data_IF_222092220000
#
_entry.id   IF_222092220000
#
_cell.length_a   1.000
_cell.length_b   1.000
_cell.length_c   1.000
_cell.angle_alpha   90.00
_cell.angle_beta   90.00
_cell.angle_gamma   90.00
#
_symmetry.space_group_name_H-M   'P 1'
#
loop_
_entity.id
_entity.type
_entity.pdbx_description
1 polymer ?
#
# COMPACT_ATOMS: atom_id res chain seq x y z
N UNK A 1 -4.93 4.05 8.18
CA UNK A 1 -5.85 3.74 6.55
C UNK A 1 -7.41 3.19 6.89
N UNK A 2 -8.40 3.38 6.18
CA UNK A 2 -10.02 2.95 5.99
C UNK A 2 -9.89 1.31 5.77
N UNK A 3 -8.69 1.35 4.48
CA UNK A 3 -8.78 -0.26 4.65
C UNK A 3 -7.96 -1.13 5.84
N UNK A 4 -6.93 -0.57 6.54
CA UNK A 4 -6.77 -1.50 8.03
C UNK A 4 -7.86 -1.19 8.95
N UNK A 5 -8.99 0.36 9.10
CA UNK A 5 -9.78 -0.12 9.82
C UNK A 5 -10.99 -1.17 9.45
N UNK A 6 -11.14 -1.36 8.64
CA UNK A 6 -11.91 -2.01 7.41
C UNK A 6 -11.80 -2.89 8.19
N UNK A 7 -10.29 -4.09 7.27
CA UNK A 7 -10.16 -5.13 8.57
C UNK A 7 -10.18 -5.38 9.84
N UNK A 8 -9.75 -4.47 10.68
CA UNK A 8 -10.09 -4.55 12.13
C UNK A 8 -11.10 -4.83 12.06
N UNK A 9 -12.26 -3.69 11.97
CA UNK A 9 -13.98 -4.13 12.02
C UNK A 9 -13.99 -5.42 11.47
N UNK A 10 -14.10 -6.06 10.82
CA UNK A 10 -13.97 -7.24 10.59
C UNK A 10 -13.94 -8.40 11.96
N UNK A 11 -12.47 -8.24 11.96
CA UNK A 11 -11.76 -8.75 13.04
C UNK A 11 -12.22 -8.62 14.45
N UNK A 12 -12.67 -7.88 15.24
CA UNK A 12 -13.82 -7.27 16.02
C UNK A 12 -15.34 -7.60 16.07
N UNK A 13 -15.33 -7.79 14.87
CA UNK A 13 -16.97 -8.61 14.45
C UNK A 13 -17.92 -7.29 15.01
N UNK A 14 -17.89 -6.11 14.16
CA UNK A 14 -17.86 -4.76 14.38
C UNK A 14 -19.57 -4.72 13.60
N UNK A 15 -19.63 -5.89 12.92
CA UNK A 15 -21.03 -5.98 11.86
C UNK A 15 -22.34 -6.24 12.90
N UNK A 16 -21.84 -7.06 14.22
CA UNK A 16 -23.20 -7.59 14.62
C UNK A 16 -23.41 -6.64 15.75
N UNK A 17 -22.91 -5.38 15.80
CA UNK A 17 -23.41 -3.98 17.02
C UNK A 17 -24.17 -3.13 15.54
N UNK A 18 -24.05 -3.30 14.18
CA UNK A 18 -24.75 -2.83 13.35
C UNK A 18 -26.15 -2.91 12.92
N UNK A 19 -26.83 -2.08 12.88
CA UNK A 19 -28.11 -2.54 12.32
C UNK A 19 -28.31 -1.74 10.83
N UNK A 20 -27.52 -2.96 9.95
CA UNK A 20 -27.42 -2.50 8.47
C UNK A 20 -29.07 -2.66 7.48
N UNK A 21 -29.07 -1.76 7.12
CA UNK A 21 -29.91 -1.23 6.03
C UNK A 21 -30.51 -3.09 5.01
N UNK A 22 -31.21 -3.38 4.42
CA UNK A 22 -31.44 -4.23 3.24
C UNK A 22 -30.03 -3.67 2.47
N UNK A 23 -30.23 -2.86 1.89
CA UNK A 23 -29.17 -2.20 0.35
C UNK A 23 -27.91 -2.18 0.94
N UNK A 24 -27.69 -2.28 1.94
CA UNK A 24 -26.33 -2.09 2.23
C UNK A 24 -25.80 -3.32 2.80
N UNK A 25 -26.50 -4.59 2.84
CA UNK A 25 -26.04 -5.88 3.51
C UNK A 25 -25.33 -6.42 2.08
N UNK A 26 -26.12 -6.08 0.79
CA UNK A 26 -25.59 -6.74 -0.26
C UNK A 26 -24.40 -6.13 -0.79
N UNK A 27 -23.66 -4.96 -0.38
CA UNK A 27 -22.68 -4.09 -1.50
C UNK A 27 -21.59 -4.75 -0.14
N UNK A 28 -20.33 -5.30 -0.96
CA UNK A 28 -19.23 -5.45 -0.23
C UNK A 28 -18.36 -4.31 0.25
N UNK A 29 -18.80 -3.37 -1.17
CA UNK A 29 -17.69 -2.25 -0.63
C UNK A 29 -17.77 -1.18 0.48
N UNK A 30 -19.65 -1.09 0.08
CA UNK A 30 -20.34 -0.37 1.09
C UNK A 30 -20.37 -0.66 2.47
N UNK A 31 -19.82 -2.27 2.38
CA UNK A 31 -19.68 -2.84 4.24
C UNK A 31 -18.28 -2.95 4.27
N UNK A 32 -17.23 -2.61 3.77
CA UNK A 32 -15.93 -2.11 4.33
C UNK A 32 -15.56 -0.61 4.49
N UNK A 33 -16.41 0.44 3.74
CA UNK A 33 -16.89 1.76 4.31
C UNK A 33 -17.19 1.78 5.46
N UNK A 34 -18.38 1.11 5.72
CA UNK A 34 -19.31 1.04 7.39
C UNK A 34 -18.27 0.74 8.86
N UNK A 35 -17.23 -0.37 7.96
CA UNK A 35 -16.48 -0.67 9.21
C UNK A 35 -15.19 -0.03 9.90
N UNK A 36 -14.97 0.80 8.73
CA UNK A 36 -14.06 1.81 8.79
C UNK A 36 -14.62 2.78 9.75
N UNK A 37 -15.79 3.62 9.10
CA UNK A 37 -16.34 4.54 10.20
C UNK A 37 -16.51 4.22 11.67
N UNK A 38 -17.14 2.88 11.56
CA UNK A 38 -17.79 2.67 12.97
C UNK A 38 -16.58 2.13 13.45
N UNK A 39 -15.80 1.54 13.13
CA UNK A 39 -13.54 1.77 14.18
C UNK A 39 -13.64 3.25 14.83
N UNK A 40 -13.89 3.89 13.89
CA UNK A 40 -12.73 5.45 13.99
C UNK A 40 -14.17 6.33 15.08
N UNK A 41 -15.66 5.76 15.07
CA UNK A 41 -16.50 5.89 15.93
C UNK A 41 -16.28 5.79 17.02
N UNK A 42 -15.70 4.46 17.42
CA UNK A 42 -15.38 3.16 18.28
C UNK A 42 -14.32 3.80 19.43
N UNK A 43 -13.23 4.74 18.24
CA UNK A 43 -12.24 5.24 18.83
C UNK A 43 -12.16 6.33 19.67
N UNK A 44 -13.43 6.97 18.44
CA UNK A 44 -13.87 8.51 18.95
C UNK A 44 -14.33 8.28 20.75
N UNK A 45 -15.19 7.10 20.85
CA UNK A 45 -15.94 6.98 22.15
C UNK A 45 -15.24 6.64 22.99
N UNK A 46 -14.14 5.98 23.20
CA UNK A 46 -13.09 5.22 24.18
C UNK A 46 -12.76 6.31 24.80
N UNK A 47 -11.81 7.32 23.56
CA UNK A 47 -11.36 8.43 23.62
C UNK A 47 -12.15 9.12 24.74
N UNK A 48 -13.46 9.91 24.04
CA UNK A 48 -14.56 10.76 25.00
C UNK A 48 -15.24 10.69 26.42
N UNK A 49 -14.99 8.98 26.59
CA UNK A 49 -15.21 8.75 27.85
C UNK A 49 -13.57 8.64 28.66
N UNK A 50 -12.87 8.10 28.08
CA UNK A 50 -11.40 7.97 29.29
C UNK A 50 -11.02 9.39 29.51
N UNK A 51 -10.90 10.35 28.75
CA UNK A 51 -10.76 11.62 28.27
C UNK A 51 -8.50 11.37 27.94
N UNK A 52 -8.55 10.35 27.55
CA UNK A 52 -6.92 10.02 27.48
C UNK A 52 -6.80 8.41 26.38
N UNK A 53 -5.65 8.82 25.87
CA UNK A 53 -5.07 8.45 24.55
C UNK A 53 -5.09 6.98 24.97
N UNK A 54 -3.93 6.48 26.30
CA UNK A 54 -3.80 5.15 26.52
C UNK A 54 -4.65 4.12 26.32
N UNK A 55 -5.90 4.64 26.78
CA UNK A 55 -7.25 3.34 26.53
C UNK A 55 -6.79 2.68 24.97
N UNK A 56 -7.12 3.74 23.99
CA UNK A 56 -7.31 3.43 22.57
C UNK A 56 -5.98 2.81 21.98
N UNK A 57 -5.00 3.53 22.98
CA UNK A 57 -3.36 2.82 22.36
C UNK A 57 -3.37 1.10 23.16
N UNK A 58 -4.07 0.70 24.40
CA UNK A 58 -3.96 -0.68 24.58
C UNK A 58 -4.80 -1.18 23.96
N UNK A 59 -6.03 -1.06 23.31
CA UNK A 59 -7.01 -1.25 22.39
C UNK A 59 -6.24 -2.23 21.28
N UNK A 60 -5.51 -0.68 20.51
CA UNK A 60 -5.26 -0.90 19.21
C UNK A 60 -3.76 -1.92 19.36
N UNK A 61 -2.82 -1.34 20.07
CA UNK A 61 -1.59 -2.11 20.13
C UNK A 61 -1.61 -3.93 19.68
N UNK A 62 -2.78 -5.09 19.63
CA UNK A 62 -2.29 -6.07 19.36
C UNK A 62 -2.68 -6.06 17.88
N UNK A 63 -3.20 -5.25 17.37
CA UNK A 63 -4.05 -5.29 15.96
C UNK A 63 -2.45 -4.89 15.05
N UNK A 64 -1.94 -3.57 15.39
CA UNK A 64 -0.61 -3.06 15.39
C UNK A 64 0.56 -3.63 14.86
N UNK A 65 0.36 -4.75 16.19
CA UNK A 65 1.70 -5.62 16.36
C UNK A 65 1.47 -6.83 15.49
N UNK A 66 0.81 -7.14 14.69
CA UNK A 66 0.00 -8.36 14.29
C UNK A 66 0.23 -7.77 12.39
N UNK A 67 -0.01 -6.45 12.48
CA UNK A 67 0.01 -5.78 10.87
C UNK A 67 1.10 -5.46 10.67
N UNK A 68 2.55 -5.53 11.86
CA UNK A 68 3.54 -4.45 11.35
C UNK A 68 4.90 -5.57 10.42
N UNK A 69 4.60 -6.85 10.84
CA UNK A 69 5.04 -7.69 9.54
C UNK A 69 4.93 -7.17 8.25
N UNK A 70 3.58 -6.69 7.77
CA UNK A 70 3.14 -6.50 6.60
C UNK A 70 3.25 -4.82 6.12
N UNK A 71 3.30 -4.28 7.01
CA UNK A 71 3.96 -2.98 7.21
C UNK A 71 5.63 -2.54 6.40
N UNK A 72 6.34 -3.91 7.61
CA UNK A 72 7.81 -3.77 7.10
C UNK A 72 8.33 -4.61 5.52
N UNK A 73 6.75 -5.25 5.29
CA UNK A 73 7.11 -6.22 3.98
C UNK A 73 6.81 -5.17 2.86
N UNK A 74 6.01 -4.13 3.09
CA UNK A 74 5.38 -3.23 1.87
C UNK A 74 5.40 -1.52 2.70
N UNK A 75 6.18 -1.06 2.94
CA UNK A 75 6.75 0.12 3.37
C UNK A 75 5.71 1.41 3.33
N UNK A 76 5.62 0.96 1.52
CA UNK A 76 4.88 1.89 0.61
C UNK A 76 3.64 1.78 1.00
N UNK A 77 3.03 0.69 1.36
CA UNK A 77 1.29 0.66 0.96
C UNK A 77 0.71 0.49 0.11
N UNK A 78 0.88 -0.06 -0.97
CA UNK A 78 0.50 0.28 -2.12
C UNK A 78 0.85 1.74 -2.96
N UNK A 79 1.36 2.71 -2.43
CA UNK A 79 2.12 4.10 -3.07
C UNK A 79 3.70 4.04 -3.23
N UNK A 80 3.82 2.91 -3.94
CA UNK A 80 5.12 2.88 -4.46
C UNK A 80 5.89 4.07 -5.67
N UNK A 81 4.48 4.29 -6.12
CA UNK A 81 4.85 5.95 -7.15
C UNK A 81 5.45 6.77 -6.39
N UNK A 82 4.60 7.08 -5.01
CA UNK A 82 5.30 9.18 -4.96
C UNK A 82 6.34 8.26 -4.01
N UNK A 83 6.81 6.87 -3.30
CA UNK A 83 7.88 6.63 -2.57
C UNK A 83 9.32 6.34 -3.75
N UNK A 84 9.39 6.14 -5.49
CA UNK A 84 9.85 5.83 -6.36
C UNK A 84 10.57 7.46 -6.85
N UNK A 85 8.91 8.58 -7.02
CA UNK A 85 9.42 9.63 -7.27
C UNK A 85 10.39 10.56 -5.99
N UNK A 86 10.06 10.30 -4.95
CA UNK A 86 10.74 10.96 -3.75
C UNK A 86 12.01 10.62 -3.74
N UNK A 87 12.26 9.19 -3.99
CA UNK A 87 13.85 8.60 -4.01
C UNK A 87 14.27 9.32 -5.41
N UNK A 88 13.82 9.15 -6.83
CA UNK A 88 14.78 9.70 -8.04
C UNK A 88 14.94 11.13 -7.57
N UNK A 89 14.16 11.95 -7.17
CA UNK A 89 13.73 13.36 -6.67
C UNK A 89 15.21 13.41 -5.86
N UNK A 90 15.41 12.58 -4.50
CA UNK A 90 16.49 13.21 -3.72
C UNK A 90 18.31 12.70 -4.45
N UNK A 91 17.91 11.95 -5.10
CA UNK A 91 19.02 11.42 -6.43
C UNK A 91 19.47 12.37 -7.31
N UNK A 92 18.74 13.65 -7.46
CA UNK A 92 18.22 14.15 -8.91
C UNK A 92 18.82 13.91 -10.16
N UNK A 93 17.87 12.40 -10.13
CA UNK A 93 17.46 11.77 -11.24
C UNK A 93 16.04 12.14 -12.10
N UNK A 94 15.27 13.21 -11.19
CA UNK A 94 14.29 13.89 -12.02
C UNK A 94 12.84 12.96 -11.85
N UNK A 95 11.67 13.22 -12.48
CA UNK A 95 10.75 12.38 -12.10
C UNK A 95 11.15 11.15 -13.08
N UNK A 96 10.36 9.86 -12.68
CA UNK A 96 10.28 8.69 -13.20
C UNK A 96 8.99 9.05 -13.88
N UNK A 97 8.94 7.82 -15.18
CA UNK A 97 7.80 8.21 -16.29
C UNK A 97 7.98 6.86 -16.61
N UNK A 98 6.47 6.73 -17.07
CA UNK A 98 5.87 5.21 -17.36
C UNK A 98 4.95 5.40 -18.55
N UNK A 99 5.23 4.30 -19.14
CA UNK A 99 4.97 3.70 -20.26
C UNK A 99 3.68 2.73 -20.48
N UNK A 100 2.07 2.89 -20.28
CA UNK A 100 1.65 1.99 -20.16
C UNK A 100 0.75 1.52 -21.07
N UNK A 101 0.12 -0.07 -21.39
CA UNK A 101 -0.54 0.00 -22.47
C UNK A 101 -1.44 -1.54 -22.20
N UNK A 102 -2.87 -1.01 -22.51
CA UNK A 102 -3.68 -2.24 -22.04
C UNK A 102 -3.51 -3.32 -23.32
N UNK A 103 -3.12 -4.58 -22.80
CA UNK A 103 -3.08 -5.66 -23.55
C UNK A 103 -4.10 -6.91 -23.30
N UNK A 104 -4.98 -6.64 -22.71
CA UNK A 104 -6.35 -7.55 -22.44
C UNK A 104 -7.31 -6.68 -22.48
N UNK A 105 -8.57 -6.70 -23.32
CA UNK A 105 -10.15 -6.38 -23.10
C UNK A 105 -10.99 -6.87 -21.94
N UNK A 106 -10.88 -8.23 -21.79
CA UNK A 106 -10.69 -8.97 -20.83
C UNK A 106 -11.53 -8.41 -19.51
N UNK A 107 -12.49 -8.01 -18.64
CA UNK A 107 -13.10 -7.32 -17.90
C UNK A 107 -12.40 -8.21 -16.36
N UNK A 108 -11.79 -7.82 -15.97
CA UNK A 108 -11.71 -8.21 -14.20
C UNK A 108 -10.22 -9.11 -14.45
N UNK A 109 -9.05 -9.09 -16.07
CA UNK A 109 -8.25 -9.64 -16.15
C UNK A 109 -7.20 -9.43 -14.84
N UNK A 110 -6.54 -9.87 -14.27
CA UNK A 110 -5.38 -9.37 -13.70
C UNK A 110 -3.94 -8.26 -14.44
N UNK A 111 -3.86 -9.11 -15.46
CA UNK A 111 -3.17 -8.36 -16.38
C UNK A 111 -3.67 -7.31 -17.37
N UNK A 112 -4.18 -7.15 -17.33
CA UNK A 112 -4.81 -6.52 -18.49
C UNK A 112 -4.35 -4.27 -19.08
N UNK A 113 -3.52 -4.36 -17.96
CA UNK A 113 -2.43 -3.61 -18.24
C UNK A 113 -1.06 -3.79 -18.15
N UNK A 114 0.09 -3.69 -18.77
CA UNK A 114 1.08 -3.54 -19.09
C UNK A 114 1.89 -2.08 -18.26
N UNK A 115 2.95 -2.20 -17.81
CA UNK A 115 3.65 -0.80 -17.34
C UNK A 115 5.10 -1.11 -17.38
N UNK A 116 5.51 -0.18 -17.48
CA UNK A 116 6.66 -0.05 -17.69
C UNK A 116 7.55 1.39 -16.90
N UNK A 117 8.43 1.53 -16.29
CA UNK A 117 8.66 2.69 -15.50
C UNK A 117 10.39 2.79 -16.16
N UNK A 118 10.60 4.36 -16.43
CA UNK A 118 11.90 4.57 -17.07
C UNK A 118 12.21 5.71 -15.04
N UNK A 119 14.02 5.38 -15.43
CA UNK A 119 14.04 6.49 -14.36
C UNK A 119 15.40 7.51 -14.88
N UNK A 120 15.48 8.52 -15.17
CA UNK A 120 15.98 9.29 -16.21
C UNK A 120 15.64 8.38 -17.88
N UNK A 121 16.44 9.46 -18.82
CA UNK A 121 16.22 9.13 -20.23
C UNK A 121 16.59 8.33 -21.02
N UNK A 122 16.68 7.01 -20.08
CA UNK A 122 17.18 5.45 -20.03
C UNK A 122 16.77 4.78 -21.36
N UNK A 123 17.07 4.46 -22.19
CA UNK A 123 16.41 3.48 -23.49
C UNK A 123 15.82 2.49 -22.88
N UNK A 124 16.31 1.60 -21.65
CA UNK A 124 15.67 0.80 -21.18
C UNK A 124 14.85 0.62 -20.07
N UNK A 125 13.68 -0.16 -19.42
CA UNK A 125 12.92 0.18 -18.37
C UNK A 125 13.83 -0.02 -17.46
N UNK A 126 13.62 0.88 -16.27
CA UNK A 126 14.12 0.04 -14.72
C UNK A 126 13.56 -1.33 -14.66
N UNK A 127 12.14 -1.19 -14.86
CA UNK A 127 11.24 -1.97 -14.12
C UNK A 127 9.99 -2.35 -15.07
N UNK A 128 9.56 -3.45 -14.90
CA UNK A 128 8.12 -3.38 -15.59
C UNK A 128 6.76 -4.38 -14.64
N UNK A 129 5.49 -3.79 -15.04
CA UNK A 129 4.45 -4.58 -14.07
C UNK A 129 3.12 -4.90 -15.11
N UNK A 130 2.24 -5.59 -14.65
CA UNK A 130 1.26 -5.62 -14.76
C UNK A 130 -0.11 -5.70 -14.27
N UNK A 131 -1.37 -5.23 -14.55
CA UNK A 131 -2.33 -4.85 -13.44
C UNK A 131 -3.46 -4.80 -14.15
N UNK A 132 -4.79 -5.23 -13.21
CA UNK A 132 -6.21 -4.85 -14.03
C UNK A 132 -6.28 -4.20 -14.13
N UNK A 133 -6.03 -2.71 -13.54
CA UNK A 133 -5.86 -1.28 -13.98
C UNK A 133 -4.55 -0.99 -14.38
N UNK A 134 -5.02 0.60 -14.81
CA UNK A 134 -3.42 1.35 -15.45
C UNK A 134 -3.17 1.66 -14.16
N UNK A 135 -3.84 2.36 -12.92
CA UNK A 135 -3.03 2.76 -11.48
C UNK A 135 -2.42 1.36 -11.20
N UNK A 136 -3.10 0.35 -11.21
CA UNK A 136 -2.41 -1.11 -10.29
C UNK A 136 -1.01 -1.00 -11.07
N UNK A 137 -1.21 -1.20 -12.26
CA UNK A 137 0.36 -1.47 -12.88
C UNK A 137 1.25 -0.44 -12.75
N UNK A 138 1.37 1.26 -12.81
CA UNK A 138 2.20 1.82 -12.39
C UNK A 138 2.79 1.36 -11.05
N UNK A 139 1.58 1.11 -9.68
CA UNK A 139 2.24 0.94 -8.73
C UNK A 139 2.85 0.00 -8.60
N UNK A 140 3.09 -0.88 -9.23
CA UNK A 140 3.57 -2.64 -9.33
C UNK A 140 4.65 -2.13 -9.72
N UNK A 141 4.61 -1.26 -10.85
CA UNK A 141 5.51 -1.08 -11.97
C UNK A 141 7.08 -0.33 -11.09
N UNK A 142 6.30 0.61 -9.90
CA UNK A 142 7.41 1.45 -9.40
C UNK A 142 7.85 0.63 -8.12
N UNK A 143 7.08 -0.54 -7.33
CA UNK A 143 7.46 -1.27 -6.08
C UNK A 143 8.47 -1.88 -6.83
N UNK A 144 8.58 -2.73 -8.19
CA UNK A 144 9.61 -3.46 -8.72
C UNK A 144 10.68 -2.19 -9.27
N UNK A 145 10.67 -1.27 -9.79
CA UNK A 145 11.95 -0.68 -9.16
C UNK A 145 12.59 -0.45 -8.32
N UNK A 146 11.71 -0.10 -6.90
CA UNK A 146 12.30 0.52 -5.41
C UNK A 146 13.02 -0.86 -5.18
N UNK A 147 12.95 -2.34 -5.74
CA UNK A 147 13.12 -3.34 -5.19
C UNK A 147 14.62 -3.80 -6.18
N UNK A 148 14.62 -3.35 -7.16
CA UNK A 148 15.98 -2.98 -7.65
C UNK A 148 16.98 -2.16 -7.39
N UNK A 149 16.79 -1.50 -6.95
CA UNK A 149 17.57 -0.22 -6.56
C UNK A 149 18.36 -0.95 -5.55
N UNK A 150 16.72 -0.85 -4.38
CA UNK A 150 17.60 -1.53 -2.83
C UNK A 150 18.47 -2.02 -2.82
N UNK A 151 18.36 -3.98 -4.10
CA UNK A 151 19.30 -4.59 -4.33
C UNK A 151 20.48 -4.27 -4.56
N UNK A 152 20.49 -3.06 -5.82
CA UNK A 152 21.69 -3.17 -6.34
C UNK A 152 22.62 -1.96 -5.25
N UNK A 153 21.76 -1.41 -4.47
CA UNK A 153 22.62 -0.37 -3.30
C UNK A 153 23.18 -1.60 -1.97
N UNK A 154 22.88 -3.14 -1.71
CA UNK A 154 22.89 -3.82 -0.98
C UNK A 154 24.43 -4.21 -1.66
N UNK A 155 24.11 -4.35 -2.88
CA UNK A 155 25.56 -5.15 -3.61
C UNK A 155 26.96 -3.96 -3.85
N UNK A 156 26.15 -2.87 -3.91
CA UNK A 156 27.53 -1.90 -4.40
C UNK A 156 27.93 -2.11 -2.83
N UNK A 157 27.37 -1.62 -1.49
CA UNK A 157 28.11 -1.64 -0.52
C UNK A 157 29.01 -3.16 -0.28
N UNK A 158 28.48 -4.16 -0.11
CA UNK A 158 29.24 -5.14 -0.26
C UNK A 158 30.54 -5.55 -1.01
N UNK A 159 30.44 -4.65 -2.30
CA UNK A 159 31.34 -5.27 -2.92
C UNK A 159 32.59 -4.37 -2.15
N UNK A 160 32.20 -2.83 -1.88
CA UNK A 160 33.42 -1.84 -1.54
C UNK A 160 34.00 -2.12 -0.59
N UNK A 161 32.82 -2.86 0.57
CA UNK A 161 33.80 -3.58 2.17
C UNK A 161 34.74 -4.64 1.73
N UNK A 162 34.76 -5.53 0.56
CA UNK A 162 35.86 -6.82 0.66
C UNK A 162 36.88 -5.62 -0.15
N UNK A 163 37.42 -4.92 -0.86
CA UNK A 163 38.77 -4.14 -1.21
C UNK A 163 39.67 -3.28 0.24
N UNK A 164 39.03 -3.50 1.52
CA UNK A 164 39.54 -2.66 2.30
C UNK A 164 39.77 -3.73 3.59
N UNK A 165 40.37 -4.91 3.30
CA UNK A 165 40.84 -6.25 3.96
C UNK A 165 42.55 -6.23 3.07
#
# INVERSE_FOLDING_TARGET
>A
SDRWLAELGSKIGIEALLKLGAKASGDLAARSTLRAEHCEALIGAIYRISGKVAPVQTWLTPYWRETSGDVLADPHRGNSKSALQEWTQAQGLGLPTYTCQEISRRHGDPRRFHCQVFIQDQNSPTAEAWGGSRRQAEQQAAKAAMQQITLSNIQSKLSSSKHLR
#
